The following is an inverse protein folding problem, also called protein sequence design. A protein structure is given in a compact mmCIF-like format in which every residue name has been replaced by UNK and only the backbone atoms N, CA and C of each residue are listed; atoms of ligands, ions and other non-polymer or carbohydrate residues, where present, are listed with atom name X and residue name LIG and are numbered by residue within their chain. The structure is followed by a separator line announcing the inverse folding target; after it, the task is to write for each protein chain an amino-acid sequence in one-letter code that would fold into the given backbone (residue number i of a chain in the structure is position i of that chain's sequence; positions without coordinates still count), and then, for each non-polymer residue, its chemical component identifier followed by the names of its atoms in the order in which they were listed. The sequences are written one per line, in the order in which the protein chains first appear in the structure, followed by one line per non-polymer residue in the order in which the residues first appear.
data_IF_787693104632
#
_entry.id   IF_787693104632
#
_cell.length_a   1.000
_cell.length_b   1.000
_cell.length_c   1.000
_cell.angle_alpha   90.00
_cell.angle_beta   90.00
_cell.angle_gamma   90.00
#
_symmetry.space_group_name_H-M   'P 1'
#
loop_
_entity.id
_entity.type
_entity.pdbx_description
1 polymer ?
#
# COMPACT_ATOMS: atom_id res chain seq x y z
N UNK A 1 6.99 23.77 -13.45
CA UNK A 1 6.51 23.69 -12.00
C UNK A 1 7.60 24.88 -10.94
N UNK A 2 6.85 25.80 -9.70
CA UNK A 2 7.22 26.64 -8.94
C UNK A 2 7.62 25.73 -8.04
N UNK A 3 9.00 26.16 -7.12
CA UNK A 3 9.63 25.62 -5.91
C UNK A 3 8.36 25.45 -4.92
N UNK A 4 7.69 26.48 -4.47
CA UNK A 4 6.09 26.26 -3.73
C UNK A 4 5.33 25.47 -4.44
N UNK A 5 4.73 24.82 -5.53
CA UNK A 5 4.13 23.86 -5.91
C UNK A 5 5.08 22.24 -5.85
N UNK A 6 6.45 22.29 -5.34
CA UNK A 6 6.38 21.24 -5.48
C UNK A 6 7.12 20.43 -3.76
N UNK A 7 7.33 21.70 -2.87
CA UNK A 7 6.86 21.69 -1.64
C UNK A 7 5.40 21.48 -1.26
N UNK A 8 4.11 21.93 -2.01
CA UNK A 8 2.88 21.02 -1.83
C UNK A 8 2.40 19.68 -1.84
N UNK A 9 3.27 19.37 -3.75
CA UNK A 9 3.52 17.81 -3.98
C UNK A 9 3.92 16.87 -2.64
N UNK A 10 5.28 17.48 -2.24
CA UNK A 10 5.86 16.66 -1.32
C UNK A 10 5.30 16.41 -0.14
N UNK A 11 4.46 17.44 0.57
CA UNK A 11 3.63 17.29 1.06
C UNK A 11 2.47 16.41 1.71
N UNK A 12 1.76 16.39 0.54
CA UNK A 12 1.02 15.37 -0.16
C UNK A 12 1.22 13.83 -0.18
N UNK A 13 2.48 13.77 -0.89
CA UNK A 13 3.27 12.86 -1.46
C UNK A 13 3.34 11.79 0.08
N UNK A 14 3.92 12.82 1.11
CA UNK A 14 4.31 12.59 2.37
C UNK A 14 3.15 11.82 3.32
N UNK A 15 1.96 12.44 3.40
CA UNK A 15 0.74 12.17 3.71
C UNK A 15 0.28 10.71 3.60
N UNK A 16 0.38 10.67 2.30
CA UNK A 16 -0.63 9.58 1.19
C UNK A 16 0.43 8.62 1.53
N UNK A 17 1.82 8.28 1.39
CA UNK A 17 2.59 7.54 2.02
C UNK A 17 2.13 7.16 3.70
N UNK A 18 2.31 7.74 4.36
CA UNK A 18 1.76 7.34 5.82
C UNK A 18 0.42 6.94 5.74
N UNK A 19 -0.38 7.56 4.92
CA UNK A 19 -1.95 6.39 4.99
C UNK A 19 -1.32 4.91 4.24
N UNK A 20 -0.63 5.01 3.26
CA UNK A 20 -0.76 3.60 2.59
C UNK A 20 -0.16 2.73 3.86
N UNK A 21 1.10 3.09 4.63
CA UNK A 21 1.72 2.53 5.39
C UNK A 21 0.81 2.16 6.48
N UNK A 22 -0.45 2.88 6.90
CA UNK A 22 -1.17 2.62 8.11
C UNK A 22 -2.71 1.55 7.21
N UNK A 23 -2.83 1.38 6.25
CA UNK A 23 -3.72 0.57 5.35
C UNK A 23 -3.34 -0.84 5.09
N UNK A 24 -1.50 -1.07 4.92
CA UNK A 24 -0.61 -1.93 5.13
C UNK A 24 -0.64 -2.91 6.47
N UNK A 25 -0.40 -2.04 7.73
CA UNK A 25 -0.76 -2.62 8.74
C UNK A 25 -1.52 -2.97 9.13
N UNK A 26 -2.95 -2.73 8.94
CA UNK A 26 -4.08 -2.97 9.75
C UNK A 26 -4.61 -3.76 8.75
N UNK A 27 -4.42 -4.68 7.46
CA UNK A 27 -4.64 -5.47 6.65
C UNK A 27 -3.73 -6.87 7.46
N UNK A 28 -2.81 -6.30 7.87
CA UNK A 28 -1.74 -7.28 8.28
C UNK A 28 -1.78 -7.65 9.40
N UNK A 29 -2.68 -7.11 10.49
CA UNK A 29 -3.20 -7.19 11.56
C UNK A 29 -4.40 -8.10 11.75
N UNK A 30 -5.47 -7.67 10.90
CA UNK A 30 -6.23 -8.36 10.51
C UNK A 30 -6.30 -9.94 10.16
N UNK A 31 -5.28 -10.34 9.54
CA UNK A 31 -4.97 -11.51 8.73
C UNK A 31 -4.47 -12.56 10.10
N UNK A 32 -3.35 -11.64 10.87
CA UNK A 32 -2.65 -12.08 12.10
C UNK A 32 -3.90 -12.72 12.80
N UNK A 33 -4.50 -11.92 13.13
CA UNK A 33 -5.83 -12.26 13.94
C UNK A 33 -6.63 -13.23 14.04
N UNK A 34 -7.01 -13.47 12.30
CA UNK A 34 -7.63 -14.44 11.53
C UNK A 34 -7.16 -15.39 11.98
N UNK A 35 -5.31 -16.03 11.86
CA UNK A 35 -4.25 -17.07 12.16
C UNK A 35 -4.32 -17.66 13.39
N UNK A 36 -4.45 -17.07 14.58
CA UNK A 36 -4.65 -16.39 15.89
C UNK A 36 -6.19 -17.63 16.16
N UNK A 37 -6.57 -16.77 15.59
CA UNK A 37 -8.26 -17.98 16.34
C UNK A 37 -8.66 -18.68 15.25
N UNK A 38 -8.02 -19.48 14.26
CA UNK A 38 -8.16 -20.48 14.17
C UNK A 38 -6.84 -21.46 14.26
N UNK A 39 -6.13 -21.08 15.45
CA UNK A 39 -5.23 -22.25 15.77
C UNK A 39 -5.33 -22.14 17.62
N UNK A 40 -6.23 -21.46 18.31
CA UNK A 40 -6.34 -21.56 19.49
C UNK A 40 -8.04 -22.40 19.62
N UNK A 41 -8.98 -22.45 18.86
CA UNK A 41 -10.40 -23.06 18.78
C UNK A 41 -10.40 -24.55 17.96
N UNK A 42 -9.23 -25.15 18.60
CA UNK A 42 -9.50 -26.80 17.34
C UNK A 42 -10.32 -27.72 17.82
N UNK A 43 -10.87 -26.98 18.53
CA UNK A 43 -11.86 -27.93 19.86
C UNK A 43 -13.85 -27.76 19.12
N UNK A 44 -14.20 -26.78 19.08
CA UNK A 44 -15.28 -26.46 18.75
C UNK A 44 -15.74 -26.03 17.65
N UNK A 45 -15.05 -25.86 16.41
CA UNK A 45 -15.20 -25.38 14.86
C UNK A 45 -15.67 -26.60 13.84
N UNK A 46 -16.53 -26.66 13.54
CA UNK A 46 -16.74 -27.73 12.28
C UNK A 46 -16.30 -27.06 10.83
N UNK A 47 -14.90 -27.01 10.54
CA UNK A 47 -14.31 -26.88 9.60
C UNK A 47 -15.24 -27.23 8.20
N UNK A 48 -15.62 -26.23 8.09
CA UNK A 48 -17.02 -26.45 6.39
C UNK A 48 -16.21 -26.09 5.41
N UNK A 49 -15.35 -26.68 4.25
CA UNK A 49 -14.64 -26.70 3.35
C UNK A 49 -14.91 -25.05 2.89
N UNK A 50 -16.37 -24.85 2.51
CA UNK A 50 -16.85 -23.21 2.16
C UNK A 50 -16.24 -22.29 2.93
N UNK A 51 -15.83 -22.21 4.38
CA UNK A 51 -15.61 -21.39 5.24
C UNK A 51 -13.75 -21.44 4.76
N UNK A 52 -13.22 -22.67 4.93
CA UNK A 52 -11.59 -22.61 4.41
C UNK A 52 -11.31 -21.53 3.43
N UNK A 53 -12.47 -22.29 1.72
CA UNK A 53 -12.40 -21.28 0.77
C UNK A 53 -12.69 -20.01 0.60
N UNK A 54 -13.31 -19.40 1.63
CA UNK A 54 -13.78 -17.91 1.73
C UNK A 54 -12.36 -17.17 2.46
N UNK A 55 -11.80 -18.09 3.49
CA UNK A 55 -10.27 -17.34 4.32
C UNK A 55 -9.25 -17.31 3.48
N UNK A 56 -9.23 -18.28 2.70
CA UNK A 56 -8.28 -18.10 1.74
C UNK A 56 -8.40 -17.20 0.45
N UNK A 57 -9.47 -17.01 0.34
CA UNK A 57 -9.87 -15.98 -0.82
C UNK A 57 -9.92 -14.52 -0.48
N UNK A 58 -9.81 -14.08 1.00
CA UNK A 58 -10.01 -12.90 1.49
C UNK A 58 -8.30 -12.75 2.21
N UNK A 59 -7.30 -13.97 2.48
CA UNK A 59 -6.05 -13.93 2.31
C UNK A 59 -5.24 -12.97 0.95
N UNK A 60 -6.07 -14.02 0.02
CA UNK A 60 -5.38 -13.82 -1.33
C UNK A 60 -5.64 -12.13 -1.55
N UNK A 61 -6.79 -11.87 -1.68
CA UNK A 61 -7.18 -10.62 -1.71
C UNK A 61 -6.45 -9.18 -0.87
N UNK A 62 -5.94 -10.09 0.56
CA UNK A 62 -5.36 -8.80 1.24
C UNK A 62 -3.89 -8.56 0.42
N UNK A 63 -3.35 -10.06 0.25
CA UNK A 63 -1.50 -10.05 -0.14
C UNK A 63 -1.82 -9.73 -1.30
N UNK A 64 -3.07 -9.33 -2.57
CA UNK A 64 -2.38 -8.60 -3.82
C UNK A 64 -2.83 -7.00 -3.62
N UNK A 65 -3.57 -6.49 -2.18
CA UNK A 65 -3.72 -5.50 -2.17
C UNK A 65 -2.69 -4.98 -1.43
N UNK A 66 -1.52 -5.52 -0.61
CA UNK A 66 -0.63 -5.10 0.05
C UNK A 66 0.81 -5.02 -1.08
N UNK A 67 0.39 -6.10 -1.91
CA UNK A 67 1.50 -6.23 -3.36
C UNK A 67 1.66 -4.49 -4.19
N UNK A 68 0.59 -4.19 -4.08
CA UNK A 68 -0.25 -3.33 -5.22
C UNK A 68 0.70 -2.15 -4.48
N UNK A 69 -0.29 -1.71 -2.99
CA UNK A 69 0.45 -0.85 -2.22
C UNK A 69 1.85 -0.62 -2.00
N UNK A 70 2.57 -1.75 -1.75
CA UNK A 70 4.09 -1.32 -1.92
C UNK A 70 4.76 -0.70 -3.35
N UNK A 71 3.78 -1.06 -4.40
CA UNK A 71 4.23 -0.60 -5.53
C UNK A 71 4.58 1.33 -5.29
N UNK A 72 2.89 1.09 -4.64
CA UNK A 72 2.64 2.90 -4.74
C UNK A 72 3.66 3.73 -3.80
N UNK A 73 3.96 2.77 -2.39
CA UNK A 73 5.16 3.21 -1.89
C UNK A 73 6.51 3.68 -2.62
N UNK A 74 6.52 2.94 -3.52
CA UNK A 74 8.07 2.33 -4.17
C UNK A 74 7.88 4.25 -5.20
N UNK A 75 6.64 4.12 -5.95
CA UNK A 75 6.84 5.15 -7.15
C UNK A 75 6.71 6.26 -6.33
N UNK A 76 5.81 7.05 -4.72
CA UNK A 76 5.95 7.31 -4.13
C UNK A 76 7.47 8.44 -3.89
N UNK A 77 8.48 6.90 -3.01
CA UNK A 77 9.69 7.53 -3.15
C UNK A 77 10.15 7.63 -4.07
N UNK A 78 10.52 7.06 -5.34
CA UNK A 78 10.94 7.80 -6.57
C UNK A 78 10.53 9.29 -6.96
N UNK A 79 9.60 9.26 -6.93
CA UNK A 79 8.65 11.25 -6.77
C UNK A 79 9.52 12.01 -6.17
N UNK A 80 9.39 11.62 -4.91
CA UNK A 80 10.16 11.90 -3.82
C UNK A 80 11.76 12.58 -3.85
N UNK A 81 12.25 11.35 -4.76
CA UNK A 81 13.70 11.63 -4.99
C UNK A 81 13.80 13.01 -6.13
N UNK A 82 12.80 13.16 -7.36
CA UNK A 82 12.95 13.73 -8.33
C UNK A 82 12.79 14.96 -7.76
N UNK A 83 11.70 15.51 -6.80
CA UNK A 83 11.51 16.52 -5.95
C UNK A 83 12.67 17.44 -5.68
N UNK A 84 13.20 16.76 -4.36
CA UNK A 84 14.70 16.57 -4.35
C UNK A 84 15.82 17.33 -5.05
N UNK A 85 16.01 16.23 -6.20
CA UNK A 85 16.78 16.60 -7.20
C UNK A 85 16.30 17.90 -8.43
N UNK A 86 14.89 18.48 -8.27
CA UNK A 86 14.48 19.68 -9.00
C UNK A 86 13.81 19.01 -10.28
N UNK A 87 13.69 18.01 -10.40
CA UNK A 87 13.65 17.11 -11.75
C UNK A 87 12.22 16.85 -11.95
N UNK A 88 10.99 17.24 -10.66
CA UNK A 88 9.78 16.80 -10.94
C UNK A 88 8.95 17.72 -11.49
N UNK A 89 7.96 17.23 -11.80
CA UNK A 89 6.79 17.93 -13.22
C UNK A 89 8.10 17.85 -14.70
N UNK A 90 8.49 17.00 -14.46
CA UNK A 90 9.19 16.80 -16.56
C UNK A 90 8.89 15.24 -16.35
N UNK A 91 8.54 14.97 -17.93
CA UNK A 91 8.61 13.41 -18.39
C UNK A 91 9.92 13.00 -18.62
N UNK A 92 10.11 11.74 -18.03
CA UNK A 92 11.53 11.46 -18.27
C UNK A 92 11.55 10.43 -19.34
N UNK A 93 10.35 10.23 -20.11
CA UNK A 93 10.48 9.79 -21.81
C UNK A 93 11.10 11.01 -22.79
N UNK A 94 9.94 12.14 -23.15
CA UNK A 94 10.15 13.45 -23.72
C UNK A 94 10.79 14.71 -23.52
N UNK A 95 11.27 14.74 -22.17
CA UNK A 95 11.76 15.96 -21.14
C UNK A 95 10.64 17.06 -21.13
N UNK A 96 9.72 17.21 -21.46
CA UNK A 96 8.74 18.10 -21.60
C UNK A 96 8.22 18.02 -20.41
N UNK A 97 7.33 19.75 -19.77
CA UNK A 97 6.77 19.92 -18.51
C UNK A 97 5.55 18.74 -18.49
N UNK A 98 5.65 17.95 -17.58
CA UNK A 98 3.98 17.54 -17.21
C UNK A 98 3.41 18.69 -16.92
N UNK A 99 1.77 18.25 -17.80
CA UNK A 99 0.63 19.51 -17.16
C UNK A 99 0.15 19.67 -15.81
#
# INVERSE_FOLDING_TARGET
MTKTEAAKFKKLLLKKRAEIVKEIRDITKENMKSLKEASGDLSGYSYHMADMASDSYDRELSLNIATSEQKVIYEIDETLKLIDEGKYGVCLSCEKKIP
#
